data_IF_087137492841
#
_entry.id   IF_087137492841
#
_cell.length_a   1.000
_cell.length_b   1.000
_cell.length_c   1.000
_cell.angle_alpha   90.00
_cell.angle_beta   90.00
_cell.angle_gamma   90.00
#
_symmetry.space_group_name_H-M   'P 1'
#
loop_
_entity.id
_entity.type
_entity.pdbx_description
1 polymer ?
#
# COMPACT_ATOMS: atom_id res chain seq x y z
N UNK A 1 -2.59 13.21 -11.20
CA UNK A 1 -2.20 11.44 -11.00
C UNK A 1 -3.17 10.60 -12.22
N UNK A 2 -2.16 10.21 -13.17
CA UNK A 2 -2.92 9.81 -14.60
C UNK A 2 -2.43 8.14 -14.74
N UNK A 3 -1.66 7.43 -13.79
CA UNK A 3 -0.69 5.58 -14.14
C UNK A 3 -0.76 5.30 -12.52
N UNK A 4 -1.92 5.28 -11.53
CA UNK A 4 -1.76 4.96 -10.69
C UNK A 4 -2.88 4.12 -10.58
N UNK A 5 -3.03 2.74 -9.84
CA UNK A 5 -4.04 1.76 -9.71
C UNK A 5 -4.53 1.79 -7.96
N UNK A 6 -5.81 2.11 -7.94
CA UNK A 6 -5.80 1.96 -6.32
C UNK A 6 -6.60 0.27 -6.23
N UNK A 7 -5.52 -0.44 -5.66
CA UNK A 7 -6.33 -1.76 -4.73
C UNK A 7 -6.49 -1.92 -3.66
N UNK A 8 -7.52 -2.18 -3.02
CA UNK A 8 -8.33 -2.63 -1.99
C UNK A 8 -8.21 -4.02 -1.39
N UNK A 9 -7.91 -4.19 -0.37
CA UNK A 9 -8.50 -5.58 0.16
C UNK A 9 -9.46 -5.40 1.17
N UNK A 10 -10.33 -6.26 1.52
CA UNK A 10 -11.04 -6.51 2.56
C UNK A 10 -11.06 -7.26 3.02
N UNK A 11 -10.45 -6.91 4.25
CA UNK A 11 -10.02 -8.19 5.59
C UNK A 11 -11.15 -8.77 6.68
N UNK A 12 -12.42 -8.42 6.32
CA UNK A 12 -13.48 -8.72 7.25
C UNK A 12 -13.75 -9.90 7.60
N UNK A 13 -13.43 -10.91 6.30
CA UNK A 13 -13.40 -12.53 6.07
C UNK A 13 -12.04 -13.19 6.19
N UNK A 14 -10.65 -12.56 6.60
CA UNK A 14 -9.37 -13.10 7.15
C UNK A 14 -9.15 -14.56 5.91
N UNK A 15 -9.11 -13.68 4.77
CA UNK A 15 -8.81 -14.34 3.77
C UNK A 15 -7.57 -14.89 3.77
N UNK A 16 -7.03 -15.89 3.58
CA UNK A 16 -5.75 -16.33 3.55
C UNK A 16 -4.76 -15.53 2.30
N UNK A 17 -4.81 -14.87 1.44
CA UNK A 17 -4.13 -14.34 0.24
C UNK A 17 -3.81 -12.91 1.18
N UNK A 18 -4.87 -12.60 1.34
CA UNK A 18 -4.61 -11.26 2.04
C UNK A 18 -3.90 -11.34 3.61
N UNK A 19 -3.82 -12.63 3.70
CA UNK A 19 -2.96 -13.24 4.99
C UNK A 19 -1.38 -13.03 5.09
N UNK A 20 -1.35 -13.64 4.00
CA UNK A 20 0.15 -13.94 3.27
C UNK A 20 0.94 -12.33 3.16
N UNK A 21 -0.06 -11.90 2.05
CA UNK A 21 0.04 -10.34 1.80
C UNK A 21 0.62 -9.29 2.96
N UNK A 22 -0.05 -9.75 4.19
CA UNK A 22 0.20 -8.77 5.23
C UNK A 22 1.41 -9.36 6.23
N UNK A 23 1.46 -10.69 5.94
CA UNK A 23 2.93 -11.46 6.75
C UNK A 23 3.86 -11.21 5.79
N UNK A 24 4.16 -10.99 4.63
CA UNK A 24 4.78 -10.49 3.45
C UNK A 24 5.40 -8.93 4.25
N UNK A 25 4.77 -8.08 4.81
CA UNK A 25 5.58 -6.92 5.61
C UNK A 25 5.51 -7.09 6.81
N UNK A 26 5.59 -8.11 7.45
CA UNK A 26 5.52 -8.15 8.72
C UNK A 26 4.65 -7.88 9.70
N UNK A 27 3.50 -8.01 9.31
CA UNK A 27 1.81 -7.22 9.40
C UNK A 27 0.66 -8.68 9.92
N UNK A 28 0.19 -8.28 11.39
CA UNK A 28 0.00 -9.63 11.69
C UNK A 28 -1.66 -8.83 11.35
N UNK A 29 -2.05 -7.78 11.04
CA UNK A 29 -3.72 -7.53 10.65
C UNK A 29 -3.38 -5.64 9.65
N UNK A 30 -4.77 -5.78 9.51
CA UNK A 30 -4.82 -4.01 9.38
C UNK A 30 -4.69 -3.02 10.16
N UNK A 31 -4.77 -1.55 10.21
CA UNK A 31 -4.81 -1.11 8.90
C UNK A 31 -3.17 -0.92 8.18
N UNK A 32 -3.39 -1.51 7.04
CA UNK A 32 -1.75 -1.33 5.49
C UNK A 32 -2.08 -0.95 4.69
N UNK A 33 -1.29 -0.02 4.87
CA UNK A 33 -1.21 1.06 3.45
C UNK A 33 0.36 0.78 2.71
N UNK A 34 0.21 0.59 1.14
CA UNK A 34 1.36 0.55 0.43
C UNK A 34 1.35 1.04 -0.64
N UNK A 35 2.49 1.69 -0.81
CA UNK A 35 2.41 2.26 -2.20
C UNK A 35 3.75 1.88 -3.11
N UNK A 36 3.64 1.42 -3.87
CA UNK A 36 4.22 0.34 -5.09
C UNK A 36 5.04 1.68 -6.20
N UNK A 37 6.41 1.35 -5.87
CA UNK A 37 7.17 2.46 -7.39
C UNK A 37 6.65 1.60 -8.99
N UNK A 38 6.76 2.94 -9.55
CA UNK A 38 6.38 2.25 -11.29
C UNK A 38 7.58 1.23 -11.45
N UNK A 39 8.73 1.27 -11.52
CA UNK A 39 9.69 0.56 -11.98
C UNK A 39 9.25 -0.94 -11.59
N UNK A 40 8.91 -1.06 -9.97
CA UNK A 40 8.51 -2.06 -9.45
C UNK A 40 10.16 -2.06 -8.38
N UNK A 41 9.66 -2.94 -7.93
CA UNK A 41 11.05 -3.05 -6.31
C UNK A 41 9.88 -3.59 -4.96
N UNK A 42 9.83 -3.27 -4.11
CA UNK A 42 9.71 -2.76 -2.13
C UNK A 42 8.72 -1.79 -2.31
N UNK A 43 7.21 -1.91 -2.04
CA UNK A 43 6.59 -0.63 -1.74
C UNK A 43 7.43 0.28 -0.52
N UNK A 44 6.48 1.43 -0.48
CA UNK A 44 6.68 2.07 0.87
C UNK A 44 5.55 2.13 1.33
N UNK A 45 5.80 1.75 2.92
CA UNK A 45 4.72 1.32 3.94
C UNK A 45 4.47 3.28 4.32
N UNK A 46 2.97 3.27 4.13
CA UNK A 46 2.65 4.24 4.50
C UNK A 46 1.91 4.70 6.08
N UNK A 47 1.74 5.55 6.64
CA UNK A 47 1.62 5.56 8.00
C UNK A 47 -0.08 5.36 8.42
N UNK A 48 -0.67 4.77 9.64
CA UNK A 48 -2.11 4.71 9.79
C UNK A 48 -2.89 5.78 9.76
N UNK A 49 -2.49 6.75 10.15
CA UNK A 49 -3.27 8.25 9.55
C UNK A 49 -2.41 8.99 8.62
N UNK A 50 -3.57 8.69 7.54
CA UNK A 50 -3.09 9.34 6.25
C UNK A 50 -3.79 10.57 6.29
N UNK A 51 -3.08 11.64 5.35
CA UNK A 51 -3.07 12.85 5.16
C UNK A 51 -3.10 13.01 3.50
N UNK A 52 -4.38 13.75 2.92
CA UNK A 52 -4.39 13.59 1.65
C UNK A 52 -3.29 14.23 1.00
N UNK A 53 -2.16 15.09 1.50
CA UNK A 53 -1.06 15.48 0.75
C UNK A 53 0.25 14.38 0.79
N UNK A 54 -0.03 13.61 2.38
CA UNK A 54 1.27 12.47 2.39
C UNK A 54 0.79 11.42 1.07
N UNK A 55 -0.35 11.38 0.98
CA UNK A 55 -0.67 10.03 0.17
C UNK A 55 -0.41 10.69 -1.45
N UNK A 56 -0.51 11.72 -1.63
CA UNK A 56 -0.27 12.64 -2.58
C UNK A 56 1.17 12.40 -2.96
N UNK A 57 1.97 12.93 -2.14
CA UNK A 57 3.79 12.93 -2.45
C UNK A 57 3.81 11.65 -2.10
N UNK A 58 3.55 10.58 -1.72
CA UNK A 58 3.79 9.26 -1.85
C UNK A 58 3.38 8.66 -3.51
N UNK A 59 2.59 8.98 -3.67
CA UNK A 59 2.51 8.59 -5.54
C UNK A 59 3.26 8.99 -6.20
N UNK A 60 3.29 10.73 -5.70
CA UNK A 60 4.42 11.05 -6.89
C UNK A 60 5.93 10.26 -6.95
N UNK A 61 6.07 10.41 -5.59
CA UNK A 61 7.50 9.68 -5.40
C UNK A 61 7.65 8.02 -6.57
N UNK A 62 6.45 7.69 -5.79
CA UNK A 62 6.58 6.16 -6.24
C UNK A 62 6.19 6.55 -8.16
N UNK A 63 5.77 7.48 -9.15
CA UNK A 63 5.83 7.40 -10.22
C UNK A 63 6.99 7.79 -10.68
N UNK A 64 8.13 8.24 -10.03
CA UNK A 64 9.21 8.95 -10.26
C UNK A 64 10.75 7.35 -10.38
N UNK A 65 10.16 6.56 -9.48
CA UNK A 65 11.16 5.11 -9.34
C UNK A 65 10.43 4.19 -10.27
#
# INVERSE_FOLDING_TARGET
>A
AQNAVLLKADWTKRDATIAKALAEQGRAGVPLYLVYPKGGGAPAILPQLLTEGLVIEAVEKAAKG
#
